data_IF_818603446106
#
_entry.id   IF_818603446106
#
_cell.length_a   1.000
_cell.length_b   1.000
_cell.length_c   1.000
_cell.angle_alpha   90.00
_cell.angle_beta   90.00
_cell.angle_gamma   90.00
#
_symmetry.space_group_name_H-M   'P 1'
#
loop_
_entity.id
_entity.type
_entity.pdbx_description
1 polymer ?
#
# COMPACT_ATOMS: atom_id res chain seq x y z
N UNK A 1 0.41 3.56 -10.37
CA UNK A 1 1.38 5.46 -10.28
C UNK A 1 2.36 5.06 -9.15
N UNK A 2 3.41 6.17 -9.33
CA UNK A 2 4.43 5.50 -7.72
C UNK A 2 3.71 7.20 -7.26
N UNK A 3 3.60 7.19 -5.98
CA UNK A 3 3.34 8.14 -5.14
C UNK A 3 3.55 8.38 -3.74
N UNK A 4 3.91 9.02 -3.19
CA UNK A 4 4.77 8.87 -1.76
C UNK A 4 4.14 8.44 -0.64
N UNK A 5 4.03 7.70 0.26
CA UNK A 5 3.08 7.33 1.08
C UNK A 5 2.50 8.70 2.29
N UNK A 6 3.45 9.50 2.33
CA UNK A 6 2.98 10.96 2.57
C UNK A 6 3.76 12.42 2.00
N UNK A 7 2.99 13.00 2.14
CA UNK A 7 3.74 14.44 1.40
C UNK A 7 4.91 15.06 2.29
N UNK A 8 4.90 14.78 3.42
CA UNK A 8 5.99 15.22 4.73
C UNK A 8 7.08 14.62 5.33
N UNK A 9 8.03 14.66 5.68
CA UNK A 9 8.86 13.37 6.37
C UNK A 9 8.80 13.43 7.72
N UNK A 10 7.38 13.08 8.58
CA UNK A 10 7.62 13.01 9.56
C UNK A 10 6.70 11.65 10.29
N UNK A 11 6.68 10.94 11.54
CA UNK A 11 5.58 10.04 11.74
C UNK A 11 3.99 10.56 11.33
N UNK A 12 3.35 9.41 10.73
CA UNK A 12 2.27 9.98 10.46
C UNK A 12 1.39 8.74 10.88
N UNK A 13 0.32 8.96 11.09
CA UNK A 13 -1.04 8.17 11.94
C UNK A 13 -1.34 7.64 10.57
N UNK A 14 -1.45 7.10 10.03
CA UNK A 14 -2.73 5.98 8.87
C UNK A 14 -3.48 6.84 8.45
N UNK A 15 -4.60 7.18 9.63
CA UNK A 15 -5.70 8.22 9.54
C UNK A 15 -5.31 9.76 8.40
N UNK A 16 -3.88 10.15 9.23
CA UNK A 16 -3.41 11.17 8.43
C UNK A 16 -2.59 10.93 6.92
N UNK A 17 -2.06 9.80 6.66
CA UNK A 17 -1.75 9.55 5.12
C UNK A 17 -2.18 10.01 4.30
N UNK A 18 -1.69 10.67 3.00
CA UNK A 18 -2.01 11.58 2.34
C UNK A 18 -2.23 10.14 1.41
N UNK A 19 -1.21 9.31 1.07
CA UNK A 19 -1.71 8.47 0.11
C UNK A 19 -3.01 7.60 0.53
N UNK A 20 -3.60 7.43 1.38
CA UNK A 20 -4.88 6.92 1.91
C UNK A 20 -6.06 8.00 1.40
N UNK A 21 -5.45 9.12 1.32
CA UNK A 21 -6.81 9.79 1.28
C UNK A 21 -7.06 10.11 -0.26
N UNK A 22 -5.88 9.88 -1.16
CA UNK A 22 -6.03 9.85 -2.17
C UNK A 22 -6.57 8.79 -2.82
N UNK A 23 -6.34 7.58 -2.27
CA UNK A 23 -6.99 5.91 -2.56
C UNK A 23 -8.36 5.86 -2.40
N UNK A 24 -9.12 6.92 -1.11
CA UNK A 24 -10.33 7.05 -0.72
C UNK A 24 -11.48 8.19 -1.37
N UNK A 25 -10.22 9.02 -2.21
CA UNK A 25 -10.61 9.88 -2.80
C UNK A 25 -10.85 9.86 -4.22
N UNK A 26 -9.94 10.54 -4.95
CA UNK A 26 -9.31 10.68 -6.08
C UNK A 26 -9.46 9.20 -7.07
N UNK A 27 -8.77 8.77 -6.62
CA UNK A 27 -8.53 6.89 -6.89
C UNK A 27 -9.58 6.33 -7.13
N UNK A 28 -10.28 6.50 -6.16
CA UNK A 28 -11.45 5.46 -6.07
C UNK A 28 -12.41 6.01 -6.70
N UNK A 29 -13.10 7.28 -6.97
CA UNK A 29 -13.50 7.80 -7.76
C UNK A 29 -13.24 7.83 -9.28
N UNK A 30 -12.06 8.06 -9.40
CA UNK A 30 -11.65 7.49 -11.11
C UNK A 30 -11.58 6.37 -11.60
N UNK A 31 -11.55 5.55 -10.57
CA UNK A 31 -11.40 3.94 -10.87
C UNK A 31 -12.46 3.37 -10.62
N UNK A 32 -13.65 3.47 -9.84
CA UNK A 32 -14.68 2.65 -9.89
C UNK A 32 -16.05 3.58 -10.05
N UNK A 33 -16.79 3.12 -11.33
CA UNK A 33 -18.04 3.81 -11.58
C UNK A 33 -19.64 3.25 -11.71
N UNK A 34 -20.45 3.55 -11.37
CA UNK A 34 -21.75 2.74 -11.70
C UNK A 34 -21.99 2.28 -10.38
N UNK A 35 -22.32 0.57 -11.06
CA UNK A 35 -22.25 -0.49 -10.06
C UNK A 35 -21.27 -1.61 -9.40
N UNK A 36 -19.91 -0.81 -9.99
CA UNK A 36 -19.13 -1.65 -9.36
C UNK A 36 -18.78 -0.79 -7.92
N UNK A 37 -18.82 0.78 -7.96
CA UNK A 37 -18.68 1.83 -6.73
C UNK A 37 -19.80 1.07 -5.76
N UNK A 38 -20.63 0.11 -5.91
CA UNK A 38 -21.74 -0.06 -4.69
C UNK A 38 -21.35 -1.52 -4.19
N UNK A 39 -20.69 -2.99 -5.07
CA UNK A 39 -19.84 -3.93 -4.56
C UNK A 39 -18.77 -3.75 -3.44
N UNK A 40 -18.02 -2.16 -3.33
CA UNK A 40 -17.26 -1.92 -2.78
C UNK A 40 -17.04 -1.66 -1.39
N UNK A 41 -16.68 -2.85 -0.63
CA UNK A 41 -17.44 -2.37 1.08
C UNK A 41 -16.19 -1.25 1.49
N UNK A 42 -16.97 -0.87 2.44
CA UNK A 42 -16.47 -0.02 3.77
C UNK A 42 -15.70 -1.05 4.39
N UNK A 43 -14.24 -0.98 4.48
CA UNK A 43 -13.62 -2.21 5.73
C UNK A 43 -13.52 -1.60 6.94
N UNK A 44 -13.05 -2.22 7.94
CA UNK A 44 -12.05 -1.85 9.20
C UNK A 44 -10.67 -2.38 8.55
N UNK A 45 -9.79 -1.20 8.43
CA UNK A 45 -8.72 -2.05 8.45
C UNK A 45 -7.39 -1.31 9.35
N UNK A 46 -7.33 -2.31 10.64
CA UNK A 46 -6.34 -2.34 11.62
C UNK A 46 -4.69 -2.28 10.85
N UNK A 47 -4.42 -1.03 11.35
CA UNK A 47 -2.58 -1.57 11.10
C UNK A 47 -1.56 -1.88 12.01
N UNK A 48 -1.30 -3.39 11.93
CA UNK A 48 -0.63 -4.00 12.69
C UNK A 48 0.74 -3.47 13.62
N UNK A 49 1.74 -3.82 14.60
CA UNK A 49 2.58 -3.72 15.14
C UNK A 49 3.32 -4.21 13.61
N UNK A 50 4.83 -3.79 13.52
CA UNK A 50 5.98 -4.19 12.34
C UNK A 50 6.51 -4.86 13.55
N UNK A 51 6.49 -6.06 13.76
CA UNK A 51 7.06 -7.31 14.85
C UNK A 51 8.69 -7.21 14.47
N UNK A 52 9.00 -7.25 13.40
CA UNK A 52 10.50 -6.71 13.76
C UNK A 52 11.58 -5.54 14.06
N UNK A 53 10.55 -4.40 14.13
CA UNK A 53 11.39 -3.50 14.41
C UNK A 53 10.46 -2.67 15.77
N UNK A 54 9.58 -3.72 16.20
CA UNK A 54 8.39 -3.02 17.50
C UNK A 54 8.00 -1.65 16.74
N UNK A 55 7.93 -1.26 15.62
CA UNK A 55 7.20 0.31 15.43
C UNK A 55 5.77 -0.03 15.42
N UNK A 56 4.78 0.62 15.49
CA UNK A 56 3.16 0.94 15.92
C UNK A 56 2.84 1.98 14.97
N UNK A 57 1.58 1.57 15.04
CA UNK A 57 0.80 3.23 14.11
C UNK A 57 -0.33 3.06 15.18
N UNK A 58 -0.81 1.72 15.97
CA UNK A 58 -1.75 1.51 16.57
C UNK A 58 -3.46 1.92 15.83
N UNK A 59 -3.36 1.86 14.66
CA UNK A 59 -4.47 3.05 14.27
C UNK A 59 -5.75 1.82 13.52
N UNK A 60 -6.36 2.25 13.32
CA UNK A 60 -7.69 1.69 13.24
C UNK A 60 -8.72 2.30 12.19
N UNK A 61 -8.90 2.24 10.62
CA UNK A 61 -9.40 2.59 9.48
C UNK A 61 -10.47 2.12 9.06
N UNK A 62 -11.61 3.38 8.89
CA UNK A 62 -12.51 2.77 7.69
C UNK A 62 -12.32 3.15 6.39
N UNK A 63 -11.69 1.94 5.68
CA UNK A 63 -11.29 2.55 4.39
C UNK A 63 -12.15 1.49 2.83
N UNK A 64 -12.72 2.18 2.37
CA UNK A 64 -13.07 1.18 0.51
C UNK A 64 -11.51 0.69 -0.49
N UNK A 65 -10.72 1.57 -0.25
CA UNK A 65 -9.36 1.59 -0.95
C UNK A 65 -8.17 1.43 0.05
N UNK A 66 -7.47 0.27 0.65
CA UNK A 66 -6.51 0.61 1.22
C UNK A 66 -5.22 -0.41 0.99
N UNK A 67 -4.22 -0.02 1.40
CA UNK A 67 -3.04 -1.04 1.22
C UNK A 67 -3.07 -2.17 1.91
N UNK A 68 -2.43 -3.36 1.61
CA UNK A 68 -1.66 -4.02 2.36
C UNK A 68 -1.05 -4.12 3.83
N UNK A 69 -0.92 -4.90 4.70
CA UNK A 69 0.10 -4.82 5.87
C UNK A 69 1.06 -5.56 5.05
N UNK A 70 2.27 -6.22 5.98
CA UNK A 70 3.08 -7.09 5.66
C UNK A 70 2.29 -8.15 5.91
N UNK A 71 1.44 -8.54 6.87
CA UNK A 71 0.78 -9.84 7.62
C UNK A 71 0.09 -9.96 6.41
N UNK A 72 -0.42 -9.57 5.34
CA UNK A 72 -1.40 -9.80 4.83
C UNK A 72 -0.89 -9.69 3.21
N UNK A 73 0.35 -9.06 2.75
CA UNK A 73 1.02 -9.05 1.55
C UNK A 73 1.59 -10.56 2.11
N UNK A 74 2.11 -11.15 3.39
CA UNK A 74 2.60 -12.50 3.31
C UNK A 74 1.39 -13.71 3.41
N UNK A 75 0.25 -13.56 4.07
CA UNK A 75 -1.14 -14.40 3.23
C UNK A 75 -1.44 -14.61 2.21
N UNK A 76 -1.83 -13.38 1.49
CA UNK A 76 -1.99 -13.40 0.23
C UNK A 76 -1.10 -13.83 -0.76
N UNK A 77 0.27 -13.88 -0.80
CA UNK A 77 1.29 -13.85 -1.61
C UNK A 77 1.85 -15.19 -1.51
N UNK A 78 2.44 -16.27 -2.24
CA UNK A 78 2.85 -17.57 -1.23
C UNK A 78 4.39 -17.32 -1.66
N UNK A 79 4.97 -16.56 -1.78
CA UNK A 79 6.39 -16.34 -2.34
C UNK A 79 6.53 -14.89 -2.97
N UNK A 80 7.43 -14.44 -3.08
CA UNK A 80 8.51 -13.37 -3.29
C UNK A 80 7.95 -12.93 -4.77
N UNK A 81 7.97 -14.09 -5.38
CA UNK A 81 7.77 -13.70 -7.00
C UNK A 81 6.18 -13.21 -7.80
N UNK A 82 5.35 -13.39 -6.80
CA UNK A 82 4.32 -13.43 -6.09
C UNK A 82 3.87 -11.78 -5.93
N UNK A 83 4.33 -11.29 -5.09
CA UNK A 83 4.81 -10.46 -4.50
C UNK A 83 5.03 -9.01 -5.48
N UNK A 84 5.30 -9.55 -6.52
CA UNK A 84 6.26 -8.14 -8.06
C UNK A 84 5.28 -7.72 -8.33
N UNK A 85 5.27 -6.64 -8.92
CA UNK A 85 4.42 -5.72 -9.55
C UNK A 85 4.83 -5.50 -10.67
N UNK A 86 4.71 -5.18 -12.14
CA UNK A 86 4.92 -4.57 -13.35
C UNK A 86 3.47 -3.32 -13.62
N UNK A 87 3.93 -2.41 -14.31
CA UNK A 87 3.29 -1.46 -14.86
C UNK A 87 2.41 -2.82 -16.43
N UNK A 88 0.52 -2.47 -15.93
CA UNK A 88 0.36 -2.60 -17.69
C UNK A 88 0.54 -1.87 -18.46
N UNK A 89 1.69 -1.02 -19.00
CA UNK A 89 1.61 -0.36 -20.44
C UNK A 89 2.10 -1.31 -21.45
N UNK A 90 1.52 -1.05 -22.35
CA UNK A 90 1.65 -1.42 -23.67
C UNK A 90 2.67 -1.51 -24.46
N UNK A 91 3.18 -0.46 -23.93
CA UNK A 91 5.15 0.96 -24.29
C UNK A 91 6.16 -0.59 -23.61
N UNK A 92 5.68 -0.88 -22.37
CA UNK A 92 6.65 -1.41 -21.79
C UNK A 92 6.73 -2.99 -21.24
N UNK A 93 5.67 -3.96 -22.25
CA UNK A 93 5.80 -5.00 -22.38
C UNK A 93 6.43 -6.09 -22.85
N UNK A 94 7.94 -5.37 -23.21
CA UNK A 94 9.02 -5.84 -23.41
C UNK A 94 10.29 -5.52 -22.35
N UNK A 95 9.94 -4.54 -21.45
CA UNK A 95 10.96 -4.56 -20.08
C UNK A 95 9.94 -5.12 -19.03
N UNK A 96 11.18 -6.24 -18.35
CA UNK A 96 10.60 -6.72 -17.26
C UNK A 96 11.39 -6.17 -15.70
N UNK A 97 10.58 -4.70 -15.86
CA UNK A 97 10.58 -3.89 -14.92
C UNK A 97 9.63 -3.79 -13.71
N UNK A 98 10.15 -4.63 -12.58
CA UNK A 98 9.58 -4.39 -11.42
C UNK A 98 9.77 -3.67 -10.42
N UNK A 99 8.48 -3.12 -9.93
CA UNK A 99 8.44 -1.97 -9.26
C UNK A 99 8.61 -2.01 -7.38
N UNK A 100 9.00 -1.19 -6.56
CA UNK A 100 8.60 -1.68 -5.00
C UNK A 100 7.11 -0.61 -5.17
N UNK A 101 6.52 -1.61 -4.01
CA UNK A 101 5.34 -0.80 -3.71
C UNK A 101 4.98 -0.40 -2.50
N UNK A 102 4.19 0.06 -1.22
CA UNK A 102 3.87 0.27 -0.29
C UNK A 102 3.30 -0.70 0.59
N UNK A 103 3.22 -0.71 1.72
CA UNK A 103 2.52 -1.42 2.64
C UNK A 103 2.19 -0.46 3.53
N UNK A 104 0.83 -0.47 4.06
CA UNK A 104 0.24 0.13 5.51
C UNK A 104 1.09 0.49 6.74
N UNK A 105 2.07 -1.05 6.74
CA UNK A 105 3.28 -1.06 7.83
C UNK A 105 3.47 -0.31 8.71
N UNK A 106 3.69 0.17 9.58
CA UNK A 106 5.02 0.86 9.83
C UNK A 106 6.39 0.73 9.38
N UNK A 107 7.60 1.37 8.84
CA UNK A 107 8.61 1.30 8.97
C UNK A 107 9.62 1.53 10.15
N UNK A 108 10.74 1.62 9.91
CA UNK A 108 11.67 1.77 11.05
C UNK A 108 13.20 2.57 10.46
N UNK A 109 12.85 4.01 10.78
CA UNK A 109 12.19 4.80 11.83
C UNK A 109 10.84 5.28 11.84
N UNK A 110 10.18 5.52 12.72
CA UNK A 110 8.68 5.94 12.43
C UNK A 110 8.76 6.89 11.39
N UNK A 111 9.01 7.55 10.78
CA UNK A 111 9.10 8.87 9.20
C UNK A 111 8.89 7.41 8.20
N UNK A 112 8.92 6.50 8.46
CA UNK A 112 9.30 5.34 7.25
C UNK A 112 8.02 4.34 6.95
N UNK A 113 7.74 3.64 5.75
CA UNK A 113 6.94 2.68 5.69
C UNK A 113 6.72 1.67 5.27
N UNK A 114 6.92 0.65 5.50
CA UNK A 114 7.05 -0.65 5.27
C UNK A 114 7.18 -1.00 3.35
N UNK A 115 7.14 -1.94 2.66
CA UNK A 115 6.93 -2.06 1.32
C UNK A 115 7.64 -3.31 1.06
N UNK A 116 7.57 -3.64 -0.55
CA UNK A 116 7.91 -4.51 -1.03
C UNK A 116 8.74 -4.30 -2.19
N UNK A 117 9.91 -5.16 -2.25
CA UNK A 117 11.00 -4.89 -3.04
C UNK A 117 10.61 -5.09 -4.78
N UNK A 118 11.36 -4.26 -5.21
CA UNK A 118 11.30 -4.41 -7.47
C UNK A 118 10.99 -6.01 -6.85
N UNK A 119 11.83 -7.31 -6.17
CA UNK A 119 12.25 -9.09 -6.33
C UNK A 119 10.95 -9.05 -5.83
N UNK A 120 10.31 -8.70 -4.71
CA UNK A 120 9.28 -9.07 -4.11
C UNK A 120 9.21 -9.25 -2.79
N UNK A 121 10.93 -8.84 -2.02
CA UNK A 121 10.64 -9.53 -1.14
C UNK A 121 10.29 -8.08 -0.23
N UNK A 122 9.89 -8.53 0.91
CA UNK A 122 9.64 -7.80 2.39
C UNK A 122 10.08 -7.01 2.82
N UNK A 123 10.16 -5.79 2.99
CA UNK A 123 11.15 -4.74 3.37
C UNK A 123 10.36 -3.89 4.73
N UNK A 124 10.27 -4.77 5.60
CA UNK A 124 10.00 -4.15 7.13
C UNK A 124 10.15 -2.65 7.67
N UNK A 125 11.91 -2.70 7.06
CA UNK A 125 12.08 -1.49 7.62
C UNK A 125 11.67 -0.25 7.18
N UNK A 126 11.41 -0.46 5.91
CA UNK A 126 10.70 0.27 4.66
C UNK A 126 11.41 1.51 3.95
N UNK A 127 11.30 2.53 3.26
CA UNK A 127 11.38 3.66 3.00
C UNK A 127 10.78 4.61 3.32
N UNK A 128 11.97 6.06 3.42
CA UNK A 128 10.84 7.22 4.05
C UNK A 128 9.69 7.49 3.40
N UNK A 129 8.48 8.08 4.09
CA UNK A 129 7.31 8.20 3.67
C UNK A 129 7.42 9.21 2.62
N UNK A 130 8.25 9.96 2.31
CA UNK A 130 8.09 11.00 0.69
C UNK A 130 8.80 10.45 -0.31
N UNK A 131 9.13 9.30 0.09
CA UNK A 131 10.26 8.65 -0.89
C UNK A 131 8.69 8.33 -2.40
N UNK A 132 9.39 8.80 -3.81
CA UNK A 132 8.42 8.99 -5.02
C UNK A 132 8.89 7.75 -6.15
N UNK A 133 9.63 6.74 -5.43
CA UNK A 133 10.47 5.76 -6.26
C UNK A 133 9.21 4.52 -5.95
N UNK A 134 8.18 4.57 -4.76
CA UNK A 134 7.13 3.59 -4.81
C UNK A 134 5.83 3.58 -5.40
N UNK A 135 5.42 2.36 -5.66
CA UNK A 135 4.19 2.47 -6.40
C UNK A 135 3.09 1.94 -5.16
N UNK A 136 1.63 2.03 -5.70
CA UNK A 136 0.37 1.86 -5.17
C UNK A 136 0.12 0.52 -5.31
N UNK A 137 -0.11 -0.60 -4.70
CA UNK A 137 -0.92 -1.55 -4.83
C UNK A 137 -2.26 -1.57 -4.05
N UNK A 138 -3.48 -1.25 -4.86
CA UNK A 138 -5.10 -0.99 -3.90
C UNK A 138 -5.31 -2.46 -3.83
N UNK A 139 -6.03 -2.57 -2.55
CA UNK A 139 -6.66 -3.29 -1.62
C UNK A 139 -7.83 -3.31 -1.38
N UNK A 140 -9.22 -3.95 -1.82
CA UNK A 140 -10.37 -3.71 -1.25
C UNK A 140 -10.71 -4.93 -1.26
N UNK A 141 -12.36 -4.75 -0.27
CA UNK A 141 -13.01 -5.98 -0.28
C UNK A 141 -14.35 -5.27 -1.09
N UNK A 142 -14.93 -6.24 -1.83
CA UNK A 142 -16.57 -6.51 -1.95
C UNK A 142 -17.12 -7.91 -1.90
N UNK A 143 -18.50 -7.14 -2.36
CA UNK A 143 -19.77 -8.15 -1.89
C UNK A 143 -19.54 -9.40 -3.24
N UNK A 144 -19.78 -10.84 -2.55
CA UNK A 144 -19.80 -11.47 -3.79
C UNK A 144 -20.99 -11.84 -4.08
#
# INVERSE_FOLDING_TARGET
>A
EAIPYHSEQKKVDSEKSSIRSWLNSDFFFAAFTGNKRLCILNSKVNTPKNIEYGTNRNSCTSDRVFLLSIEEAEHYFPNAEARRVKLIDNEFENLKCFFPWWLRSSGYPAYRAAGVSKDGKILARGGKVTNTSYFVRPALRVYL
#
